data_IF_062086626769
#
_entry.id   IF_062086626769
#
_cell.length_a   1.000
_cell.length_b   1.000
_cell.length_c   1.000
_cell.angle_alpha   90.00
_cell.angle_beta   90.00
_cell.angle_gamma   90.00
#
_symmetry.space_group_name_H-M   'P 1'
#
loop_
_entity.id
_entity.type
_entity.pdbx_description
1 polymer ?
#
# COMPACT_ATOMS: atom_id res chain seq x y z
N UNK A 1 4.54 -22.53 22.80
CA UNK A 1 3.41 -21.53 23.69
C UNK A 1 1.95 -22.70 23.03
N UNK A 2 1.02 -23.12 23.77
CA UNK A 2 -0.40 -23.73 22.80
C UNK A 2 -1.44 -23.31 23.08
N UNK A 3 -1.91 -22.79 21.40
CA UNK A 3 -3.17 -22.54 21.49
C UNK A 3 -4.61 -23.48 21.58
N UNK A 4 -5.29 -22.70 22.20
CA UNK A 4 -6.36 -23.94 22.79
C UNK A 4 -7.53 -23.15 21.76
N UNK A 5 -7.68 -23.93 20.68
CA UNK A 5 -9.59 -23.46 19.80
C UNK A 5 -10.24 -24.78 20.44
N UNK A 6 -11.12 -24.15 21.28
CA UNK A 6 -12.03 -25.53 21.79
C UNK A 6 -12.93 -26.15 20.78
N UNK A 7 -13.09 -25.76 19.44
CA UNK A 7 -14.15 -25.67 18.20
C UNK A 7 -14.43 -27.05 17.72
N UNK A 8 -15.08 -27.68 17.45
CA UNK A 8 -14.76 -29.14 17.12
C UNK A 8 -14.38 -29.04 15.68
N UNK A 9 -15.34 -27.92 15.12
CA UNK A 9 -15.27 -27.39 13.70
C UNK A 9 -14.02 -26.63 13.04
N UNK A 10 -13.07 -25.76 14.29
CA UNK A 10 -12.04 -25.73 13.60
C UNK A 10 -10.70 -26.22 13.79
N UNK A 11 -10.89 -27.48 14.49
CA UNK A 11 -9.97 -28.67 14.89
C UNK A 11 -10.26 -29.50 13.54
N UNK A 12 -11.31 -29.85 12.81
CA UNK A 12 -12.11 -30.70 11.65
C UNK A 12 -11.02 -29.56 10.78
N UNK A 13 -11.10 -28.54 10.38
CA UNK A 13 -10.78 -27.94 9.08
C UNK A 13 -9.00 -27.94 9.57
N UNK A 14 -8.75 -28.26 10.59
CA UNK A 14 -7.47 -28.15 10.65
C UNK A 14 -6.66 -29.01 10.09
N UNK A 15 -7.43 -30.14 10.71
CA UNK A 15 -6.81 -32.03 10.18
C UNK A 15 -7.08 -31.79 8.47
N UNK A 16 -8.05 -31.05 7.79
CA UNK A 16 -8.66 -31.35 6.81
C UNK A 16 -7.12 -30.95 5.82
N UNK A 17 -6.97 -29.08 6.16
CA UNK A 17 -5.62 -28.68 5.56
C UNK A 17 -4.64 -29.02 5.78
N UNK A 18 -4.32 -29.76 6.77
CA UNK A 18 -2.94 -30.50 7.31
C UNK A 18 -2.54 -31.61 6.09
N UNK A 19 -3.55 -32.32 5.96
CA UNK A 19 -4.36 -33.21 5.17
C UNK A 19 -3.75 -32.67 3.70
N UNK A 20 -4.24 -31.73 3.08
CA UNK A 20 -4.34 -31.53 1.78
C UNK A 20 -2.82 -31.34 1.72
N UNK A 21 -2.03 -30.64 2.62
CA UNK A 21 -0.25 -29.44 2.59
C UNK A 21 0.39 -30.70 2.69
N UNK A 22 -0.09 -32.19 3.05
CA UNK A 22 1.20 -33.08 4.03
C UNK A 22 1.83 -32.68 4.68
N UNK A 23 1.06 -32.22 5.64
CA UNK A 23 1.97 -31.93 6.92
C UNK A 23 1.85 -31.70 8.35
N UNK A 24 1.80 -30.91 9.44
CA UNK A 24 1.41 -31.34 10.32
C UNK A 24 0.31 -30.12 11.19
N UNK A 25 -0.84 -30.29 11.90
CA UNK A 25 -1.72 -29.59 12.03
C UNK A 25 -1.28 -28.28 12.34
N UNK A 26 -0.49 -28.17 13.42
CA UNK A 26 0.47 -26.80 13.79
C UNK A 26 1.08 -26.55 12.94
N UNK A 27 1.52 -26.77 11.41
CA UNK A 27 2.09 -26.35 10.52
C UNK A 27 1.49 -25.57 9.83
N UNK A 28 0.44 -26.42 8.90
CA UNK A 28 -0.50 -25.78 8.52
C UNK A 28 -1.89 -25.00 9.04
N UNK A 29 -1.83 -24.96 9.90
CA UNK A 29 -2.60 -23.16 10.85
C UNK A 29 -1.47 -22.62 11.04
N UNK A 30 -0.33 -22.20 11.43
CA UNK A 30 0.49 -21.32 11.53
C UNK A 30 0.75 -20.61 10.28
N UNK A 31 1.24 -21.74 8.60
CA UNK A 31 1.20 -21.20 7.68
C UNK A 31 0.18 -20.11 7.35
N UNK A 32 -1.28 -20.84 7.00
CA UNK A 32 -2.35 -20.51 7.23
C UNK A 32 -2.36 -19.14 7.43
N UNK A 33 -2.54 -18.61 8.77
CA UNK A 33 -2.34 -17.09 9.61
C UNK A 33 -1.69 -16.60 8.72
N UNK A 34 0.02 -17.06 9.08
CA UNK A 34 0.90 -16.00 8.32
C UNK A 34 0.53 -15.28 6.97
N UNK A 35 -0.39 -16.66 6.23
CA UNK A 35 -0.74 -15.85 5.06
C UNK A 35 -1.53 -15.07 5.07
N UNK A 36 -2.33 -15.56 5.89
CA UNK A 36 -4.03 -14.72 5.76
C UNK A 36 -3.41 -13.22 6.41
N UNK A 37 -2.23 -12.86 7.46
CA UNK A 37 -1.71 -11.70 8.16
C UNK A 37 -0.77 -10.96 6.97
N UNK A 38 -0.45 -11.57 6.43
CA UNK A 38 0.42 -11.43 5.08
C UNK A 38 -0.37 -10.20 4.42
N UNK A 39 -1.40 -10.82 3.91
CA UNK A 39 -2.65 -10.51 2.81
C UNK A 39 -2.62 -9.18 3.39
N UNK A 40 -3.53 -9.22 4.05
CA UNK A 40 -4.34 -7.76 5.15
C UNK A 40 -3.14 -6.78 5.51
N UNK A 41 -2.02 -6.97 5.84
CA UNK A 41 -1.29 -5.94 5.86
C UNK A 41 -0.45 -5.69 4.70
N UNK A 42 -0.48 -6.27 3.13
CA UNK A 42 -0.65 -5.86 2.59
C UNK A 42 -1.84 -5.18 1.79
N UNK A 43 -2.81 -4.95 2.35
CA UNK A 43 -4.17 -4.19 1.63
C UNK A 43 -3.83 -3.44 2.56
N UNK A 44 -3.99 -3.11 3.75
CA UNK A 44 -3.65 -1.79 4.42
C UNK A 44 -2.59 -1.12 4.21
N UNK A 45 -1.65 -1.61 3.67
CA UNK A 45 -0.50 -1.19 3.12
C UNK A 45 -0.53 0.09 1.61
N UNK A 46 -1.49 -1.12 1.13
CA UNK A 46 -1.35 -0.47 -0.06
C UNK A 46 -2.38 0.54 -0.27
N UNK A 47 -3.81 0.71 0.57
CA UNK A 47 -4.34 1.25 1.32
C UNK A 47 -3.60 2.66 1.48
N UNK A 48 -2.98 2.94 2.70
CA UNK A 48 -2.52 3.94 2.93
C UNK A 48 -1.62 4.74 2.10
N UNK A 49 -1.35 4.00 1.33
CA UNK A 49 0.09 3.96 0.31
C UNK A 49 -1.36 4.87 -1.02
N UNK A 50 -2.29 4.58 -0.62
CA UNK A 50 -3.46 5.29 -1.69
C UNK A 50 -3.23 6.38 -1.40
N UNK A 51 -4.04 6.28 -0.24
CA UNK A 51 -4.35 7.59 1.07
C UNK A 51 -3.50 8.82 0.62
N UNK A 52 -2.00 8.02 0.83
CA UNK A 52 -1.08 9.18 0.55
C UNK A 52 -0.50 10.28 -0.40
N UNK A 53 -0.54 9.44 -1.59
CA UNK A 53 -1.36 10.16 -3.07
C UNK A 53 -2.13 10.68 -3.03
N UNK A 54 -3.04 10.37 -2.78
CA UNK A 54 -4.28 12.02 -2.56
C UNK A 54 -3.92 13.25 -1.95
N UNK A 55 -3.42 12.53 -0.67
CA UNK A 55 -3.41 13.89 -0.04
C UNK A 55 -2.01 14.59 -0.58
N UNK A 56 -1.07 14.34 -1.21
CA UNK A 56 -0.26 14.91 -1.94
C UNK A 56 -0.78 15.31 -3.20
N UNK A 57 -2.05 14.47 -4.37
CA UNK A 57 -2.37 15.38 -4.99
C UNK A 57 -3.26 16.66 -4.96
N UNK A 58 -4.09 16.53 -3.44
CA UNK A 58 -4.78 17.66 -3.12
C UNK A 58 -4.09 18.74 -3.12
N UNK A 59 -3.40 18.25 -2.19
CA UNK A 59 -1.97 19.57 -1.63
C UNK A 59 -1.61 20.52 -2.85
N UNK A 60 -1.03 19.73 -4.04
CA UNK A 60 -0.74 20.78 -5.21
C UNK A 60 -1.99 20.83 -5.95
N UNK A 61 -2.88 20.48 -5.72
CA UNK A 61 -4.11 20.80 -6.82
C UNK A 61 -4.26 22.06 -5.77
N UNK A 62 -4.56 22.75 -4.52
CA UNK A 62 -4.60 23.98 -3.99
C UNK A 62 -3.76 24.75 -3.66
N UNK A 63 -2.38 24.38 -3.65
CA UNK A 63 -1.32 25.33 -4.03
C UNK A 63 -1.24 25.92 -5.54
N UNK A 64 -1.63 25.00 -6.77
CA UNK A 64 -2.05 25.62 -8.01
C UNK A 64 -2.75 27.21 -8.21
N UNK A 65 -4.36 26.07 -7.48
CA UNK A 65 -5.22 26.72 -7.32
C UNK A 65 -5.32 28.35 -6.72
N UNK A 66 -4.38 28.18 -5.46
CA UNK A 66 -3.91 29.45 -4.61
C UNK A 66 -3.24 30.42 -4.97
N UNK A 67 -1.97 29.85 -5.45
CA UNK A 67 -0.92 30.63 -6.13
C UNK A 67 -0.18 29.70 -6.93
N UNK A 68 -0.82 30.36 -8.69
CA UNK A 68 -0.33 29.45 -9.68
C UNK A 68 1.23 29.19 -10.21
N UNK A 69 2.05 30.28 -9.23
CA UNK A 69 3.44 30.44 -9.63
C UNK A 69 3.01 31.44 -10.86
N UNK A 70 4.69 31.64 -11.14
CA UNK A 70 4.87 32.36 -12.94
C UNK A 70 4.16 31.63 -13.67
N UNK A 71 4.23 31.79 -15.09
CA UNK A 71 3.47 30.96 -16.16
C UNK A 71 4.82 30.70 -16.67
N UNK A 72 4.66 29.59 -17.45
CA UNK A 72 5.82 28.78 -18.40
C UNK A 72 6.62 29.69 -19.08
N UNK A 73 6.04 30.62 -19.69
CA UNK A 73 6.22 32.01 -20.78
C UNK A 73 7.08 32.90 -19.85
N UNK A 74 6.33 33.64 -18.63
CA UNK A 74 7.41 34.33 -17.63
C UNK A 74 8.74 33.64 -16.94
N UNK A 75 8.49 32.11 -16.85
CA UNK A 75 9.77 31.86 -16.59
C UNK A 75 10.65 31.24 -17.34
N UNK A 76 10.43 31.78 -18.83
CA UNK A 76 11.26 31.04 -20.22
C UNK A 76 11.66 32.85 -20.06
N UNK A 77 11.21 33.96 -20.22
CA UNK A 77 11.54 35.40 -20.46
C UNK A 77 12.61 35.79 -19.23
N UNK A 78 12.26 34.89 -18.06
CA UNK A 78 13.58 34.97 -17.06
C UNK A 78 14.83 34.27 -17.33
N UNK A 79 14.78 33.23 -17.87
CA UNK A 79 15.96 32.33 -17.85
C UNK A 79 16.51 32.52 -19.31
N UNK A 80 16.27 32.91 -20.23
CA UNK A 80 16.58 33.10 -21.99
C UNK A 80 16.25 34.59 -22.36
N UNK A 81 17.20 35.05 -23.32
CA UNK A 81 16.95 36.17 -23.82
C UNK A 81 16.27 36.58 -25.22
N UNK A 82 16.21 37.11 -25.80
CA UNK A 82 15.10 37.79 -27.53
C UNK A 82 15.46 36.32 -28.50
N UNK A 83 17.19 36.18 -28.41
CA UNK A 83 17.70 35.17 -28.69
C UNK A 83 17.54 33.89 -28.39
N UNK A 84 16.93 33.55 -27.77
CA UNK A 84 16.83 31.94 -26.81
C UNK A 84 18.07 31.41 -26.33
N UNK A 85 18.87 32.20 -25.68
CA UNK A 85 20.04 31.83 -24.94
C UNK A 85 19.73 32.39 -23.45
N UNK A 86 20.72 31.25 -22.78
CA UNK A 86 20.57 31.64 -21.28
C UNK A 86 21.18 33.31 -21.10
N UNK A 87 20.58 33.54 -20.17
CA UNK A 87 20.87 35.13 -19.80
C UNK A 87 22.19 34.58 -18.75
#
# INVERSE_FOLDING_TARGET
MTMNIKSKAAHDLAKELAALEHTTVTNAVTMSLREALERRRAEVATEQRRTRIHEIADRFTEQIRTNPGPSLWTVTEDLYDERGLPR
#
